data_IF_472845900464
#
_entry.id   IF_472845900464
#
_cell.length_a   1.000
_cell.length_b   1.000
_cell.length_c   1.000
_cell.angle_alpha   90.00
_cell.angle_beta   90.00
_cell.angle_gamma   90.00
#
_symmetry.space_group_name_H-M   'P 1'
#
loop_
_entity.id
_entity.type
_entity.pdbx_description
1 polymer ?
#
# COMPACT_ATOMS: atom_id res chain seq x y z
N UNK A 1 -5.31 -18.94 13.57
CA UNK A 1 -4.96 -20.49 13.63
C UNK A 1 -5.04 -20.98 15.12
N UNK A 2 -4.31 -20.82 16.05
CA UNK A 2 -4.23 -21.33 17.53
C UNK A 2 -5.71 -21.29 18.17
N UNK A 3 -6.60 -20.24 18.11
CA UNK A 3 -7.80 -19.97 18.79
C UNK A 3 -8.93 -21.28 18.16
N UNK A 4 -8.69 -21.61 17.04
CA UNK A 4 -9.73 -22.53 16.36
C UNK A 4 -9.15 -23.76 16.77
N UNK A 5 -7.74 -24.17 16.53
CA UNK A 5 -7.32 -25.29 16.97
C UNK A 5 -7.65 -25.66 18.29
N UNK A 6 -7.95 -24.40 19.38
CA UNK A 6 -8.26 -25.26 21.01
C UNK A 6 -9.56 -25.33 20.87
N UNK A 7 -10.54 -24.22 20.16
CA UNK A 7 -12.16 -24.65 20.07
C UNK A 7 -13.18 -25.54 19.69
N UNK A 8 -12.30 -25.86 17.92
CA UNK A 8 -12.82 -26.62 17.41
C UNK A 8 -12.85 -28.35 17.91
N UNK A 9 -14.01 -29.13 17.77
CA UNK A 9 -13.56 -30.62 18.28
C UNK A 9 -12.76 -31.13 17.86
N UNK A 10 -11.54 -31.75 18.57
CA UNK A 10 -10.73 -32.63 17.80
C UNK A 10 -10.80 -33.83 17.32
N UNK A 11 -12.24 -34.41 17.56
CA UNK A 11 -12.20 -35.99 16.21
C UNK A 11 -13.48 -35.42 15.02
N UNK A 12 -13.24 -34.16 14.84
CA UNK A 12 -13.81 -33.38 13.15
C UNK A 12 -13.06 -32.88 12.45
N UNK A 13 -12.75 -33.63 11.30
CA UNK A 13 -11.94 -32.57 10.35
C UNK A 13 -11.80 -31.25 10.47
N UNK A 14 -11.15 -30.61 9.86
CA UNK A 14 -11.14 -29.30 10.43
C UNK A 14 -10.22 -28.80 8.89
N UNK A 15 -11.11 -27.64 8.09
CA UNK A 15 -10.16 -27.06 7.65
C UNK A 15 -10.50 -25.77 7.42
N UNK A 16 -8.67 -24.87 7.44
CA UNK A 16 -8.57 -23.25 7.79
C UNK A 16 -8.46 -22.70 6.36
N UNK A 17 -9.25 -21.20 6.23
CA UNK A 17 -9.13 -20.39 6.00
C UNK A 17 -7.68 -19.22 5.98
N UNK A 18 -6.88 -18.87 5.72
CA UNK A 18 -6.20 -17.74 6.15
C UNK A 18 -5.44 -17.03 5.18
N UNK A 19 -5.18 -15.65 5.06
CA UNK A 19 -4.79 -15.11 4.31
C UNK A 19 -3.15 -14.62 4.76
N UNK A 20 -2.75 -15.15 5.87
CA UNK A 20 -1.16 -15.27 6.59
C UNK A 20 -0.46 -16.15 5.95
N UNK A 21 -0.23 -16.03 4.39
CA UNK A 21 1.02 -16.86 3.88
C UNK A 21 2.01 -17.30 4.53
N UNK A 22 2.69 -16.87 5.39
CA UNK A 22 3.92 -17.43 5.99
C UNK A 22 2.98 -18.20 7.00
N UNK A 23 2.55 -18.18 7.75
CA UNK A 23 1.76 -19.05 8.98
C UNK A 23 1.31 -20.32 8.39
N UNK A 24 0.36 -20.17 6.99
CA UNK A 24 0.09 -21.42 5.91
C UNK A 24 0.86 -22.08 5.91
N UNK A 25 2.08 -21.49 4.83
CA UNK A 25 3.32 -22.01 4.39
C UNK A 25 3.96 -23.20 5.60
N UNK A 26 4.16 -22.29 6.73
CA UNK A 26 5.06 -23.61 7.60
C UNK A 26 4.59 -23.93 8.39
N UNK A 27 2.81 -23.76 8.73
CA UNK A 27 2.05 -25.19 8.83
C UNK A 27 1.84 -26.13 7.80
N UNK A 28 1.98 -25.97 6.22
CA UNK A 28 2.21 -27.01 5.39
C UNK A 28 3.57 -27.75 5.18
N UNK A 29 4.85 -27.01 5.52
CA UNK A 29 5.95 -27.61 5.69
C UNK A 29 6.72 -26.99 4.58
N UNK A 30 6.13 -26.08 3.71
CA UNK A 30 6.68 -25.41 2.76
C UNK A 30 7.73 -24.21 3.21
N UNK A 31 7.40 -23.86 4.79
CA UNK A 31 8.99 -22.62 4.88
C UNK A 31 9.28 -22.92 6.19
N UNK A 32 10.68 -22.60 6.49
CA UNK A 32 10.74 -22.95 7.51
C UNK A 32 10.33 -21.98 8.70
N UNK A 33 10.24 -22.10 10.09
CA UNK A 33 10.12 -21.41 11.42
C UNK A 33 11.48 -20.63 11.60
N UNK A 34 11.10 -18.98 11.17
CA UNK A 34 11.81 -18.22 11.87
C UNK A 34 11.59 -17.41 13.12
N UNK A 35 10.59 -17.54 13.83
CA UNK A 35 10.48 -16.70 14.45
C UNK A 35 8.84 -17.14 15.56
N UNK A 36 8.63 -16.68 16.56
CA UNK A 36 7.90 -17.28 17.78
C UNK A 36 7.63 -18.58 17.78
N UNK A 37 8.81 -19.44 18.31
CA UNK A 37 8.60 -20.83 18.34
C UNK A 37 7.69 -21.80 19.93
N UNK A 38 7.70 -20.71 20.58
CA UNK A 38 6.53 -20.59 21.46
C UNK A 38 5.54 -20.95 20.99
N UNK A 39 4.95 -20.36 19.89
CA UNK A 39 3.27 -20.41 19.42
C UNK A 39 3.30 -21.71 18.53
N UNK A 40 4.30 -21.76 17.96
CA UNK A 40 4.79 -22.67 17.38
C UNK A 40 4.82 -24.37 18.17
N UNK A 41 5.14 -24.29 19.43
CA UNK A 41 5.10 -25.61 20.05
C UNK A 41 3.58 -25.88 20.52
N UNK A 42 2.53 -24.45 20.47
CA UNK A 42 1.27 -24.83 21.04
C UNK A 42 -0.03 -25.22 20.29
N UNK A 43 0.99 -24.63 18.66
CA UNK A 43 0.60 -25.43 17.39
C UNK A 43 0.48 -26.69 17.31
N UNK A 44 1.93 -26.80 17.43
CA UNK A 44 2.38 -28.62 17.23
C UNK A 44 1.15 -29.40 18.31
N UNK A 45 1.33 -29.15 19.93
CA UNK A 45 0.73 -30.02 20.62
C UNK A 45 -0.94 -30.02 20.43
N UNK A 46 -1.47 -28.88 20.09
CA UNK A 46 -2.79 -28.98 19.63
C UNK A 46 -3.19 -29.55 18.07
N UNK A 47 -2.32 -29.72 17.41
CA UNK A 47 -2.50 -30.46 16.65
C UNK A 47 -2.22 -31.72 16.56
N UNK A 48 -1.33 -32.50 17.46
CA UNK A 48 -1.27 -33.37 17.86
C UNK A 48 -2.78 -34.29 18.89
N UNK A 49 -3.11 -33.29 19.31
CA UNK A 49 -4.36 -33.61 20.01
C UNK A 49 -5.83 -33.95 19.12
N UNK A 50 -5.70 -33.98 17.73
CA UNK A 50 -6.74 -34.43 16.87
C UNK A 50 -6.46 -35.58 15.93
N UNK A 51 -7.68 -35.92 16.26
CA UNK A 51 -7.48 -37.52 15.22
C UNK A 51 -7.69 -37.23 14.05
N UNK A 52 -7.43 -35.84 13.15
CA UNK A 52 -6.81 -35.67 11.67
C UNK A 52 -5.83 -34.34 12.15
N UNK A 53 -5.11 -33.94 10.93
CA UNK A 53 -4.44 -32.93 10.97
C UNK A 53 -5.15 -31.98 10.33
N UNK A 54 -4.82 -30.71 10.53
CA UNK A 54 -5.81 -29.36 10.27
C UNK A 54 -5.43 -29.75 7.97
N UNK A 55 -6.61 -29.05 7.51
CA UNK A 55 -6.15 -28.56 6.24
C UNK A 55 -6.07 -27.04 6.15
N UNK A 56 -4.79 -26.54 5.57
CA UNK A 56 -4.90 -25.43 5.04
C UNK A 56 -5.45 -24.81 3.80
N UNK A 57 -5.76 -23.90 3.61
CA UNK A 57 -5.92 -22.99 2.60
C UNK A 57 -5.86 -21.76 2.59
N UNK A 58 -4.60 -21.14 1.71
CA UNK A 58 -4.11 -19.72 1.88
C UNK A 58 -5.11 -19.26 0.86
N UNK A 59 -5.93 -17.68 1.45
CA UNK A 59 -6.61 -16.73 0.80
C UNK A 59 -6.28 -15.69 0.23
N UNK A 60 -6.47 -15.15 -0.75
CA UNK A 60 -5.96 -13.54 -1.00
C UNK A 60 -6.50 -12.94 0.42
N UNK A 61 -5.36 -12.01 0.76
CA UNK A 61 -6.47 -10.85 1.72
C UNK A 61 -7.13 -9.68 0.98
N UNK A 62 -8.04 -9.17 1.72
CA UNK A 62 -9.01 -8.22 0.75
C UNK A 62 -9.38 -8.87 -0.25
N UNK A 63 -9.91 -9.74 -0.63
CA UNK A 63 -10.45 -10.34 -1.74
C UNK A 63 -11.86 -10.03 -1.53
N UNK A 64 -12.88 -9.69 -0.73
CA UNK A 64 -13.76 -9.78 -0.37
C UNK A 64 -14.67 -10.80 0.27
N UNK A 65 -13.80 -11.60 0.87
CA UNK A 65 -14.11 -12.72 1.49
C UNK A 65 -14.75 -12.55 2.73
N UNK A 66 -15.82 -12.75 3.05
CA UNK A 66 -16.75 -12.03 3.89
C UNK A 66 -16.44 -12.88 5.56
N UNK A 67 -16.03 -13.93 5.72
CA UNK A 67 -15.43 -14.58 7.34
C UNK A 67 -14.07 -14.21 7.31
N UNK A 68 -13.09 -13.76 6.05
CA UNK A 68 -11.87 -13.60 6.40
C UNK A 68 -11.85 -11.91 6.80
N UNK A 69 -12.74 -11.29 5.99
CA UNK A 69 -12.48 -10.10 6.42
C UNK A 69 -13.30 -9.53 7.56
N UNK A 70 -14.42 -10.32 7.97
CA UNK A 70 -14.87 -10.25 9.71
C UNK A 70 -13.74 -11.21 10.35
N UNK A 71 -12.96 -11.72 10.46
CA UNK A 71 -11.94 -12.43 11.64
C UNK A 71 -10.49 -10.78 11.20
N UNK A 72 -10.11 -10.24 9.96
CA UNK A 72 -9.78 -9.46 10.13
C UNK A 72 -9.93 -8.70 11.38
N UNK A 73 -11.22 -7.41 11.09
CA UNK A 73 -11.75 -6.73 11.63
C UNK A 73 -12.03 -7.27 13.21
N UNK A 74 -12.49 -8.41 13.59
CA UNK A 74 -11.95 -8.75 14.97
C UNK A 74 -11.11 -8.70 15.38
N UNK A 75 -9.46 -9.40 14.46
CA UNK A 75 -8.24 -9.20 15.23
C UNK A 75 -7.91 -8.28 15.51
N UNK A 76 -8.35 -6.84 14.46
CA UNK A 76 -8.19 -5.65 15.21
C UNK A 76 -8.32 -4.63 15.99
N UNK A 77 -10.03 -5.34 16.52
CA UNK A 77 -10.84 -4.64 17.75
C UNK A 77 -10.04 -5.69 18.67
N UNK A 78 -9.54 -6.62 18.89
CA UNK A 78 -9.02 -7.37 19.81
C UNK A 78 -7.91 -6.60 19.97
N UNK A 79 -6.86 -6.06 19.41
CA UNK A 79 -5.54 -5.49 19.03
C UNK A 79 -6.16 -4.51 20.10
N UNK A 80 -7.11 -3.06 19.20
CA UNK A 80 -6.89 -2.39 20.11
C UNK A 80 -7.98 -2.26 21.25
N UNK A 81 -7.83 -3.64 22.06
CA UNK A 81 -8.78 -3.20 23.39
C UNK A 81 -10.17 -3.64 23.30
N UNK A 82 -11.20 -3.41 22.57
CA UNK A 82 -12.14 -3.49 21.67
C UNK A 82 -12.43 -1.90 21.86
N UNK A 83 -11.34 -0.70 21.73
CA UNK A 83 -12.30 0.16 21.81
C UNK A 83 -12.05 0.62 19.65
N UNK A 84 -13.33 0.66 19.10
CA UNK A 84 -14.05 0.63 18.10
C UNK A 84 -13.15 1.93 17.45
N UNK A 85 -13.31 2.73 18.33
CA UNK A 85 -13.01 4.61 17.65
C UNK A 85 -11.45 3.97 17.40
N UNK A 86 -10.38 4.12 18.41
CA UNK A 86 -9.07 3.77 18.26
C UNK A 86 -8.92 3.02 16.89
N UNK A 87 -9.51 1.72 16.51
CA UNK A 87 -9.42 1.00 16.09
C UNK A 87 -9.92 1.47 13.95
N UNK A 88 -10.95 2.22 14.15
CA UNK A 88 -11.56 2.78 13.24
C UNK A 88 -10.45 3.96 12.68
N UNK A 89 -10.33 4.92 14.03
CA UNK A 89 -9.28 5.64 13.30
C UNK A 89 -7.85 5.30 13.20
N UNK A 90 -7.65 4.17 13.23
CA UNK A 90 -6.51 3.33 13.05
C UNK A 90 -6.51 3.12 11.52
N UNK A 91 -7.42 2.33 11.40
CA UNK A 91 -7.74 1.49 10.06
C UNK A 91 -7.68 2.65 8.45
N UNK A 92 -8.49 4.39 9.54
CA UNK A 92 -8.88 5.14 8.02
C UNK A 92 -7.17 5.42 7.82
N UNK A 93 -6.35 5.95 8.53
CA UNK A 93 -4.68 5.95 9.05
C UNK A 93 -4.25 4.89 7.45
N UNK A 94 -4.66 3.54 7.64
CA UNK A 94 -4.19 2.59 6.64
C UNK A 94 -4.67 2.40 5.18
N UNK A 95 -5.47 3.64 4.87
CA UNK A 95 -6.51 3.44 3.61
C UNK A 95 -5.77 4.18 2.77
N UNK A 96 -5.44 3.60 1.44
CA UNK A 96 -4.55 3.90 0.49
C UNK A 96 -4.35 6.13 -0.26
N UNK A 97 -5.62 6.13 0.36
CA UNK A 97 -5.41 7.73 0.37
C UNK A 97 -4.57 8.10 1.20
N UNK A 98 -5.07 7.72 2.56
CA UNK A 98 -3.90 8.13 3.96
C UNK A 98 -2.64 7.63 3.50
N UNK A 99 -1.52 6.55 3.01
CA UNK A 99 -0.70 6.40 3.07
C UNK A 99 -0.53 7.03 1.22
N UNK A 100 -0.83 7.57 0.72
CA UNK A 100 -0.69 7.79 -0.47
C UNK A 100 -1.70 8.70 -0.61
N UNK A 101 -0.91 10.30 0.10
CA UNK A 101 -1.67 11.55 -0.12
C UNK A 101 -1.97 11.88 -1.85
N UNK A 102 -1.04 11.35 -2.61
CA UNK A 102 -0.07 11.69 -3.76
C UNK A 102 -0.97 11.51 -5.20
N UNK A 103 -1.76 10.60 -4.58
CA UNK A 103 -2.55 9.83 -5.64
C UNK A 103 -3.56 10.80 -6.11
N UNK A 104 -3.08 11.39 -7.24
CA UNK A 104 -4.03 12.47 -8.05
C UNK A 104 -5.69 13.32 -7.42
N UNK A 105 -4.79 14.54 -6.50
CA UNK A 105 -5.17 16.07 -6.66
C UNK A 105 -5.00 16.47 -7.67
N UNK A 106 -6.56 16.93 -7.83
CA UNK A 106 -6.64 17.32 -9.26
C UNK A 106 -5.51 18.73 -9.76
N UNK A 107 -4.52 19.21 -8.47
CA UNK A 107 -3.63 20.29 -8.69
C UNK A 107 -2.44 19.51 -9.03
N UNK A 108 -2.01 18.17 -8.56
CA UNK A 108 -0.96 17.58 -9.32
C UNK A 108 -1.39 17.32 -10.94
N UNK A 109 -2.53 17.15 -11.31
CA UNK A 109 -2.36 16.30 -12.70
C UNK A 109 -2.74 17.69 -13.50
N UNK A 110 -3.18 18.47 -13.07
CA UNK A 110 -2.69 20.52 -13.88
C UNK A 110 -0.97 20.44 -13.89
N UNK A 111 -0.54 20.64 -12.68
CA UNK A 111 0.61 20.54 -12.68
C UNK A 111 1.39 19.43 -13.55
N UNK A 112 1.02 18.66 -13.91
CA UNK A 112 1.54 17.53 -14.91
C UNK A 112 1.37 17.82 -16.32
N UNK A 113 0.40 18.30 -16.79
CA UNK A 113 -0.37 18.98 -18.09
C UNK A 113 0.78 20.05 -18.23
N UNK A 114 1.01 21.39 -17.18
CA UNK A 114 1.46 22.30 -17.39
C UNK A 114 3.04 22.18 -17.63
N UNK A 115 4.04 21.19 -16.49
CA UNK A 115 5.25 20.75 -17.05
C UNK A 115 5.11 19.72 -18.40
N UNK A 116 4.36 19.07 -19.07
CA UNK A 116 4.66 18.65 -20.62
C UNK A 116 4.43 19.48 -21.69
N UNK A 117 3.36 20.64 -21.23
CA UNK A 117 3.17 21.39 -22.55
C UNK A 117 4.66 22.53 -22.69
N UNK A 118 4.86 22.99 -21.18
CA UNK A 118 6.31 23.47 -21.29
C UNK A 118 7.76 23.24 -21.94
N UNK A 119 7.91 22.04 -21.42
CA UNK A 119 8.50 20.96 -21.99
C UNK A 119 8.40 20.49 -23.81
N UNK A 120 7.22 20.63 -24.52
CA UNK A 120 6.99 20.46 -25.39
C UNK A 120 7.36 21.93 -26.08
N UNK A 121 7.01 22.88 -25.51
CA UNK A 121 7.68 24.42 -26.10
C UNK A 121 8.47 24.55 -26.24
N UNK A 122 9.73 24.42 -24.97
CA UNK A 122 10.90 24.73 -24.97
C UNK A 122 11.96 23.56 -25.73
N UNK A 123 11.37 22.64 -26.35
CA UNK A 123 11.71 21.73 -27.11
C UNK A 123 11.80 22.17 -28.63
N UNK A 124 10.85 22.68 -28.92
CA UNK A 124 10.34 23.21 -30.27
C UNK A 124 11.68 24.80 -30.36
N UNK A 125 11.31 25.44 -29.28
CA UNK A 125 12.55 26.47 -29.40
C UNK A 125 14.02 26.18 -29.68
N UNK A 126 14.56 26.65 -30.60
CA UNK A 126 15.61 26.81 -30.79
C UNK A 126 16.65 26.94 -30.01
N UNK A 127 17.98 26.76 -29.10
CA UNK A 127 18.38 26.60 -28.22
C UNK A 127 19.79 28.14 -28.20
N UNK A 128 19.95 28.52 -29.40
CA UNK A 128 20.74 29.40 -29.79
C UNK A 128 19.89 31.14 -29.98
N UNK A 129 18.40 31.12 -30.30
CA UNK A 129 17.76 31.86 -31.04
C UNK A 129 16.87 32.36 -29.86
N UNK A 130 16.78 31.42 -29.02
CA UNK A 130 15.18 31.08 -27.65
C UNK A 130 14.93 32.27 -26.85
N UNK A 131 14.86 32.87 -26.10
CA UNK A 131 14.49 33.81 -24.80
C UNK A 131 13.78 32.86 -24.01
N UNK A 132 14.65 30.97 -23.75
CA UNK A 132 14.43 30.46 -22.53
C UNK A 132 15.78 30.35 -22.02
N UNK A 133 15.63 30.44 -20.80
CA UNK A 133 17.26 29.94 -20.17
C UNK A 133 17.56 29.04 -19.76
N UNK A 134 18.92 28.43 -19.86
CA UNK A 134 19.10 27.46 -19.89
C UNK A 134 18.52 26.91 -18.38
N UNK A 135 18.63 27.75 -17.41
CA UNK A 135 17.96 27.66 -15.92
C UNK A 135 16.50 26.72 -15.81
N UNK A 136 16.09 27.59 -16.55
CA UNK A 136 14.63 27.06 -17.41
C UNK A 136 14.08 25.92 -17.75
N UNK A 137 15.15 25.52 -19.01
CA UNK A 137 15.31 24.14 -19.62
C UNK A 137 15.71 23.14 -18.37
N UNK A 138 16.50 23.23 -18.11
CA UNK A 138 16.64 22.33 -16.75
C UNK A 138 15.87 22.04 -15.94
N UNK A 139 15.33 22.60 -15.26
CA UNK A 139 14.42 22.36 -14.24
C UNK A 139 12.81 21.92 -14.70
N UNK A 140 12.60 22.42 -16.45
CA UNK A 140 11.41 21.85 -16.46
C UNK A 140 11.53 20.05 -17.00
N UNK A 141 12.67 20.14 -17.74
CA UNK A 141 13.50 18.77 -17.70
C UNK A 141 13.61 17.76 -16.23
N UNK A 142 13.83 18.37 -15.05
CA UNK A 142 14.19 17.89 -13.87
C UNK A 142 12.87 17.50 -13.92
N UNK A 143 12.26 18.52 -13.71
CA UNK A 143 10.24 18.48 -13.45
C UNK A 143 9.77 17.04 -14.00
N UNK A 144 10.15 17.31 -15.19
CA UNK A 144 9.38 16.36 -16.36
C UNK A 144 9.27 14.66 -15.72
N UNK A 145 11.11 14.52 -14.99
CA UNK A 145 11.34 13.61 -14.59
C UNK A 145 10.54 12.99 -13.05
N UNK A 146 10.95 14.11 -12.22
CA UNK A 146 10.25 13.89 -11.25
C UNK A 146 8.84 13.58 -10.41
N UNK A 147 8.01 14.33 -11.30
CA UNK A 147 6.48 14.03 -11.89
C UNK A 147 5.62 12.68 -12.42
N UNK A 148 7.11 12.36 -12.84
CA UNK A 148 6.15 10.72 -13.22
C UNK A 148 6.21 9.63 -11.98
N UNK A 149 7.14 9.93 -11.05
CA UNK A 149 7.28 9.72 -9.97
C UNK A 149 6.11 9.23 -8.64
N UNK A 150 5.32 8.37 -8.46
CA UNK A 150 4.13 8.27 -7.50
C UNK A 150 4.44 9.11 -6.36
N UNK A 151 5.70 9.02 -5.72
CA UNK A 151 5.79 9.44 -4.04
C UNK A 151 6.44 10.81 -4.56
N UNK A 152 6.68 11.49 -5.63
CA UNK A 152 7.20 12.65 -5.86
C UNK A 152 5.96 13.97 -5.54
N UNK A 153 6.23 15.18 -4.60
CA UNK A 153 5.26 15.97 -4.15
C UNK A 153 6.20 17.45 -4.27
N UNK A 154 5.62 18.13 -5.61
CA UNK A 154 6.66 19.24 -5.85
C UNK A 154 6.39 19.99 -4.28
N UNK A 155 7.66 20.62 -3.84
CA UNK A 155 7.30 21.82 -3.04
C UNK A 155 6.30 23.27 -3.34
N UNK A 156 6.00 23.92 -2.90
CA UNK A 156 5.64 25.02 -2.88
C UNK A 156 5.92 26.02 -4.04
N UNK A 157 7.12 26.32 -3.72
CA UNK A 157 8.74 27.22 -4.70
C UNK A 157 8.60 26.35 -6.06
N UNK A 158 8.75 24.81 -6.33
CA UNK A 158 8.80 24.60 -7.40
C UNK A 158 7.17 24.67 -8.17
N UNK A 159 6.04 24.76 -7.54
CA UNK A 159 4.78 24.59 -7.89
C UNK A 159 4.24 26.20 -8.59
N UNK A 160 5.14 27.28 -7.67
CA UNK A 160 5.12 28.39 -7.55
C UNK A 160 6.19 29.02 -9.07
N UNK A 161 7.04 28.55 -9.12
CA UNK A 161 7.93 28.69 -10.52
C UNK A 161 6.78 27.84 -11.69
N UNK A 162 6.52 26.69 -11.81
CA UNK A 162 5.78 26.39 -12.95
C UNK A 162 4.75 26.97 -13.25
N UNK A 163 3.68 27.55 -12.60
CA UNK A 163 2.64 28.75 -12.51
C UNK A 163 3.45 29.63 -13.45
N UNK A 164 4.41 29.99 -12.61
CA UNK A 164 5.12 31.61 -13.16
C UNK A 164 5.71 31.54 -14.73
N UNK A 165 6.25 30.22 -14.97
CA UNK A 165 6.65 29.99 -16.16
C UNK A 165 5.50 29.82 -17.65
N UNK A 166 4.77 29.00 -16.65
CA UNK A 166 2.93 28.96 -17.47
C UNK A 166 2.48 30.46 -17.66
N UNK A 167 2.61 31.35 -17.15
CA UNK A 167 2.04 32.92 -17.32
C UNK A 167 3.22 33.07 -18.05
N UNK A 168 4.52 33.56 -17.93
CA UNK A 168 5.46 34.22 -19.07
C UNK A 168 5.87 33.15 -20.43
N UNK A 169 5.26 32.34 -20.89
CA UNK A 169 5.56 31.71 -22.22
C UNK A 169 3.75 31.62 -22.48
N UNK A 170 2.96 32.06 -21.57
CA UNK A 170 1.22 32.00 -22.31
C UNK A 170 0.82 30.77 -22.78
N UNK A 171 1.32 29.61 -21.81
CA UNK A 171 1.14 28.14 -21.87
C UNK A 171 -0.28 28.11 -21.73
N UNK A 172 -1.29 27.73 -22.40
CA UNK A 172 -2.89 27.41 -21.76
C UNK A 172 -3.06 25.80 -22.14
#
# INVERSE_FOLDING_TARGET
>A
VLAVLSLAPPTLPLKVYSDSEYTIKVAMGTYQMKANPDLWEIYRELSRYRKQLPAFEWVRGHAGQLHNERADELAGLGAFNRDRSAYDKWQASQAPEAHNPVVATPELTALRTNVQLLKTLFDTLDSATSRVSSTERDFINDMTKRLQKKSFVPSEKQSKWIKGLVAKYKVQ
#
